data_IF_070741149916
#
_entry.id   IF_070741149916
#
_cell.length_a   1.000
_cell.length_b   1.000
_cell.length_c   1.000
_cell.angle_alpha   90.00
_cell.angle_beta   90.00
_cell.angle_gamma   90.00
#
_symmetry.space_group_name_H-M   'P 1'
#
loop_
_entity.id
_entity.type
_entity.pdbx_description
1 polymer ?
#
# COMPACT_ATOMS: atom_id res chain seq x y z
N UNK A 1 11.39 -6.02 -11.01
CA UNK A 1 12.05 -5.69 -9.57
C UNK A 1 10.17 -5.04 -8.91
N UNK A 2 9.97 -6.45 -8.44
CA UNK A 2 9.01 -6.54 -7.77
C UNK A 2 9.31 -6.91 -6.26
N UNK A 3 9.81 -5.91 -5.59
CA UNK A 3 10.04 -5.49 -4.22
C UNK A 3 9.55 -4.60 -3.57
N UNK A 4 8.48 -4.21 -3.41
CA UNK A 4 7.85 -3.19 -2.43
C UNK A 4 8.61 -3.68 -1.08
N UNK A 5 9.47 -3.02 -0.40
CA UNK A 5 9.80 -3.36 1.01
C UNK A 5 9.38 -2.29 2.06
N UNK A 6 8.25 -3.05 2.91
CA UNK A 6 7.35 -1.77 3.79
C UNK A 6 9.05 -2.05 5.05
N UNK A 7 9.62 -1.28 5.15
CA UNK A 7 10.92 -1.08 6.16
C UNK A 7 10.51 0.48 7.09
N UNK A 8 10.37 0.29 8.06
CA UNK A 8 10.85 1.90 9.05
C UNK A 8 11.90 1.72 9.64
N UNK A 9 13.09 2.71 9.97
CA UNK A 9 13.99 2.51 10.46
C UNK A 9 13.06 2.40 12.35
N UNK A 10 12.06 2.17 12.66
CA UNK A 10 12.01 1.72 14.16
C UNK A 10 10.93 0.78 13.78
N UNK A 11 10.78 0.11 12.47
CA UNK A 11 9.68 -1.72 12.48
C UNK A 11 9.80 -2.35 13.62
N UNK A 12 8.29 -2.90 14.20
CA UNK A 12 8.99 -3.78 15.02
C UNK A 12 8.87 -5.33 14.45
N UNK A 13 9.71 -6.33 15.53
CA UNK A 13 10.61 -7.03 14.58
C UNK A 13 9.45 -7.96 13.83
N UNK A 14 9.94 -8.59 12.95
CA UNK A 14 8.58 -9.46 11.60
C UNK A 14 8.07 -9.70 11.91
N UNK A 15 7.69 -10.37 12.77
CA UNK A 15 6.94 -11.49 13.78
C UNK A 15 5.68 -10.51 13.72
N UNK A 16 5.61 -8.98 13.91
CA UNK A 16 4.64 -8.71 14.64
C UNK A 16 3.83 -7.93 13.27
N UNK A 17 4.52 -7.92 12.24
CA UNK A 17 3.60 -7.51 10.78
C UNK A 17 3.41 -8.54 10.28
N UNK A 18 4.00 -9.83 10.38
CA UNK A 18 3.47 -11.36 9.74
C UNK A 18 1.93 -11.36 10.64
N UNK A 19 1.88 -11.28 11.68
CA UNK A 19 0.56 -11.66 12.80
C UNK A 19 -0.63 -10.66 12.31
N UNK A 20 -0.36 -9.48 11.31
CA UNK A 20 -1.55 -8.82 11.01
C UNK A 20 -2.15 -9.51 9.39
N UNK A 21 -1.24 -10.53 8.75
CA UNK A 21 -1.35 -11.22 7.81
C UNK A 21 -1.66 -12.23 8.28
N UNK A 22 -2.78 -13.14 8.84
CA UNK A 22 -2.97 -14.39 8.98
C UNK A 22 -3.85 -14.97 7.49
N UNK A 23 -3.23 -16.47 7.62
CA UNK A 23 -4.01 -16.96 6.43
C UNK A 23 -3.65 -17.02 5.04
N UNK A 24 -3.97 -17.15 4.29
CA UNK A 24 -3.11 -17.31 2.74
C UNK A 24 -2.67 -16.54 2.19
N UNK A 25 -2.99 -15.07 3.00
CA UNK A 25 -1.71 -13.66 2.73
C UNK A 25 0.09 -14.08 3.46
N UNK A 26 0.11 -14.97 4.40
CA UNK A 26 1.23 -15.79 4.69
C UNK A 26 2.75 -15.60 3.49
N UNK A 27 1.52 -16.40 2.55
CA UNK A 27 2.62 -16.93 1.20
C UNK A 27 2.79 -15.94 0.68
N UNK A 28 2.21 -14.53 0.52
CA UNK A 28 2.58 -13.01 0.02
C UNK A 28 3.73 -12.17 0.33
N UNK A 29 4.05 -12.88 1.81
CA UNK A 29 5.36 -12.28 2.26
C UNK A 29 6.58 -13.16 3.19
N UNK A 30 7.57 -12.22 3.08
CA UNK A 30 8.53 -12.99 3.72
C UNK A 30 9.23 -12.00 4.91
N UNK A 31 9.92 -12.12 6.06
CA UNK A 31 10.60 -11.51 6.98
C UNK A 31 11.80 -10.93 6.00
N UNK A 32 12.01 -9.45 6.68
CA UNK A 32 13.08 -9.01 5.80
C UNK A 32 14.31 -8.11 6.54
N UNK A 33 15.60 -8.57 6.67
CA UNK A 33 16.51 -7.36 7.18
C UNK A 33 17.09 -6.66 6.10
N UNK A 34 17.92 -5.56 6.04
CA UNK A 34 18.73 -5.25 4.98
C UNK A 34 19.68 -3.47 5.56
N UNK A 35 20.24 -3.51 5.08
CA UNK A 35 21.01 -1.92 5.32
C UNK A 35 20.94 -1.62 3.61
N UNK A 36 20.30 -0.31 3.93
CA UNK A 36 20.18 0.59 2.46
C UNK A 36 21.42 0.95 1.96
N UNK A 37 21.76 0.74 0.92
CA UNK A 37 23.00 1.81 0.37
C UNK A 37 22.75 3.06 0.31
N UNK A 38 21.52 3.66 -0.18
CA UNK A 38 21.31 5.22 -0.79
C UNK A 38 19.76 5.05 0.13
N UNK A 39 19.09 6.60 -0.27
CA UNK A 39 17.89 6.88 -0.17
C UNK A 39 17.31 6.81 1.65
N UNK A 40 16.19 6.68 1.26
CA UNK A 40 15.49 6.71 3.05
C UNK A 40 16.08 5.25 3.82
N UNK A 41 16.57 5.80 4.96
CA UNK A 41 17.10 5.17 5.78
C UNK A 41 19.00 4.16 5.42
N UNK A 42 19.45 4.94 4.58
CA UNK A 42 20.67 4.84 3.76
C UNK A 42 21.77 4.57 5.71
N UNK A 43 22.60 3.51 5.12
CA UNK A 43 23.59 2.82 6.72
C UNK A 43 23.07 2.69 7.56
N UNK A 44 21.74 2.30 7.85
CA UNK A 44 20.65 2.43 8.90
C UNK A 44 20.06 0.46 8.63
N UNK A 45 20.36 -0.16 9.84
CA UNK A 45 19.88 -1.61 10.02
C UNK A 45 18.25 -1.62 9.63
N UNK A 46 17.86 -1.81 8.48
CA UNK A 46 16.32 -1.63 8.76
C UNK A 46 15.70 -3.43 8.93
N UNK A 47 14.43 -3.36 9.24
CA UNK A 47 13.73 -4.83 9.06
C UNK A 47 12.18 -4.47 8.92
N UNK A 48 11.72 -5.38 8.22
CA UNK A 48 10.22 -5.09 7.92
C UNK A 48 9.85 -6.60 6.87
N UNK A 49 9.03 -6.52 5.91
CA UNK A 49 8.56 -7.50 5.13
C UNK A 49 8.42 -7.09 3.61
N UNK A 50 9.19 -8.75 2.93
CA UNK A 50 8.90 -8.40 1.43
C UNK A 50 7.99 -9.07 0.96
N UNK A 51 7.47 -8.45 -0.57
CA UNK A 51 6.48 -9.19 -0.72
C UNK A 51 6.89 -10.29 -1.88
N UNK A 52 6.81 -11.59 -1.59
CA UNK A 52 7.35 -12.85 -2.54
C UNK A 52 6.52 -12.69 -4.18
N UNK A 53 5.31 -12.40 -3.40
CA UNK A 53 4.18 -12.58 -4.57
C UNK A 53 3.79 -11.61 -5.50
N UNK A 54 3.16 -11.50 -6.86
CA UNK A 54 2.76 -10.33 -6.97
C UNK A 54 1.18 -10.78 -6.46
N UNK A 55 0.64 -9.65 -6.10
CA UNK A 55 -0.69 -9.71 -5.89
C UNK A 55 -1.99 -8.96 -7.03
N UNK A 56 -3.23 -9.48 -6.70
CA UNK A 56 -4.43 -8.93 -7.62
C UNK A 56 -5.40 -8.92 -6.63
N UNK A 57 -6.20 -7.83 -6.25
CA UNK A 57 -6.27 -6.45 -6.80
C UNK A 57 -5.35 -6.20 -6.14
N UNK A 58 -4.31 -4.69 -7.19
CA UNK A 58 -3.33 -4.20 -6.19
C UNK A 58 -4.04 -3.08 -5.64
N UNK A 59 -5.13 -2.06 -5.62
CA UNK A 59 -5.63 -0.97 -4.96
C UNK A 59 -6.30 -2.32 -3.01
N UNK A 60 -6.55 -3.07 -3.16
CA UNK A 60 -6.98 -3.89 -2.06
C UNK A 60 -5.96 -3.91 -1.22
N UNK A 61 -5.02 -4.29 -1.77
CA UNK A 61 -3.41 -4.76 -0.97
C UNK A 61 -2.73 -3.67 -0.61
N UNK A 62 -2.47 -2.70 -1.47
CA UNK A 62 -2.10 -0.99 -0.91
C UNK A 62 -2.69 -0.79 0.47
N UNK A 63 -3.96 -0.87 0.32
CA UNK A 63 -5.14 -0.23 1.66
C UNK A 63 -4.68 -1.28 2.56
N UNK A 64 -4.83 -3.02 2.34
CA UNK A 64 -4.32 -3.48 3.54
C UNK A 64 -3.06 -3.09 4.06
N UNK A 65 -1.94 -2.89 3.32
CA UNK A 65 -0.72 -2.76 3.84
C UNK A 65 -0.55 -1.35 4.49
N UNK A 66 -1.81 -0.54 3.95
CA UNK A 66 -1.49 1.18 5.02
C UNK A 66 -2.15 0.68 5.88
N UNK A 67 -3.47 0.08 6.15
CA UNK A 67 -4.03 -0.24 7.65
C UNK A 67 -2.82 -0.94 8.53
N UNK A 68 -2.23 -2.13 8.35
CA UNK A 68 -1.63 -2.85 8.69
C UNK A 68 0.11 -2.27 9.11
N UNK A 69 0.32 -1.22 8.60
CA UNK A 69 1.42 -0.27 8.90
C UNK A 69 0.47 0.82 10.03
N UNK A 70 -0.43 1.24 9.99
CA UNK A 70 -1.10 2.58 10.89
C UNK A 70 -1.07 1.22 12.14
N UNK A 71 -1.83 0.12 12.36
CA UNK A 71 -1.85 -0.92 13.75
C UNK A 71 -0.51 -1.07 14.16
N UNK A 72 0.62 -1.63 13.05
CA UNK A 72 1.83 -2.30 13.53
C UNK A 72 2.93 -0.77 14.24
N UNK A 73 2.37 0.20 14.02
CA UNK A 73 3.14 1.65 14.44
C UNK A 73 2.95 1.66 16.19
N UNK A 74 4.16 1.48 16.84
CA UNK A 74 4.35 1.33 18.33
C UNK A 74 5.50 2.82 18.24
N UNK A 75 5.45 3.86 19.60
CA UNK A 75 3.99 3.91 19.60
C UNK A 75 2.98 4.85 18.71
N UNK A 76 1.14 4.59 18.76
CA UNK A 76 0.43 5.07 17.49
C UNK A 76 1.13 6.20 16.53
N UNK A 77 1.57 7.30 17.56
CA UNK A 77 2.08 8.19 16.97
C UNK A 77 3.78 8.44 15.63
N UNK A 78 4.01 7.30 15.77
CA UNK A 78 4.98 7.36 14.89
C UNK A 78 4.63 6.86 13.38
N UNK A 79 3.31 6.89 13.28
CA UNK A 79 2.50 6.48 12.03
C UNK A 79 1.97 7.75 11.90
N UNK A 80 2.89 8.78 10.66
CA UNK A 80 2.63 10.14 10.32
C UNK A 80 2.43 10.11 8.65
N UNK A 81 1.53 10.93 8.01
CA UNK A 81 1.61 10.87 6.77
C UNK A 81 2.31 12.30 6.54
N UNK A 82 4.08 11.82 5.87
CA UNK A 82 4.65 13.00 6.40
C UNK A 82 5.43 12.81 4.81
N UNK A 83 5.30 14.19 3.74
CA UNK A 83 5.20 14.50 2.72
C UNK A 83 7.28 15.12 3.03
N UNK A 84 7.42 15.44 4.17
CA UNK A 84 9.34 16.18 3.93
C UNK A 84 10.22 15.31 3.37
N UNK A 85 9.71 13.92 3.38
CA UNK A 85 11.13 13.15 2.73
C UNK A 85 11.41 12.98 1.36
N UNK A 86 10.36 13.74 0.56
CA UNK A 86 9.83 14.24 -1.04
C UNK A 86 10.01 15.43 -1.66
N UNK A 87 10.39 16.14 -0.34
CA UNK A 87 10.54 17.59 -0.40
C UNK A 87 9.20 18.13 -0.26
N UNK A 88 7.88 17.68 0.15
CA UNK A 88 7.21 18.85 0.39
C UNK A 88 6.65 18.39 1.94
N UNK A 89 7.63 19.23 3.12
CA UNK A 89 6.94 19.48 4.22
C UNK A 89 5.84 19.81 4.27
N UNK A 90 4.96 19.79 5.66
CA UNK A 90 3.64 19.84 5.99
C UNK A 90 2.61 19.19 4.54
N UNK A 91 2.87 18.76 3.97
CA UNK A 91 1.83 17.78 3.30
C UNK A 91 1.79 16.58 3.17
N UNK A 92 0.81 16.08 3.06
CA UNK A 92 -0.07 14.21 2.86
C UNK A 92 -0.31 14.10 1.86
N UNK A 93 1.51 13.53 1.43
CA UNK A 93 1.40 13.51 -0.11
C UNK A 93 0.71 12.06 -0.90
N UNK A 94 -0.02 11.14 0.14
CA UNK A 94 -0.93 9.94 0.00
C UNK A 94 -2.20 10.72 -0.56
N UNK A 95 -2.41 11.76 -0.20
CA UNK A 95 -3.73 12.35 -0.94
C UNK A 95 -3.43 12.94 -2.36
N UNK A 96 -2.41 13.02 -2.80
CA UNK A 96 -1.73 13.97 -3.88
C UNK A 96 -1.57 12.16 -5.12
N UNK A 97 -1.73 11.62 -4.05
CA UNK A 97 -1.06 10.22 -4.87
C UNK A 97 -2.67 9.36 -4.77
N UNK A 98 -3.36 9.29 -4.39
CA UNK A 98 -4.75 9.23 -4.46
C UNK A 98 -5.94 10.10 -5.15
N UNK A 99 -5.53 11.17 -5.85
CA UNK A 99 -6.41 11.89 -6.27
C UNK A 99 -7.52 12.58 -5.04
N UNK A 100 -7.63 12.26 -4.09
CA UNK A 100 -8.09 12.46 -3.23
C UNK A 100 -7.99 12.30 -1.43
N UNK A 101 -8.62 13.12 -0.34
CA UNK A 101 -8.67 12.88 0.49
C UNK A 101 -9.22 11.87 1.24
N UNK A 102 -10.37 11.54 0.69
CA UNK A 102 -10.59 10.16 1.01
C UNK A 102 -10.11 9.06 1.49
N UNK A 103 -9.05 8.22 1.10
CA UNK A 103 -8.24 7.65 1.12
C UNK A 103 -7.99 7.63 2.65
N UNK A 104 -7.36 8.53 3.01
CA UNK A 104 -6.33 9.10 4.29
C UNK A 104 -7.32 9.29 5.25
N UNK A 105 -8.45 9.38 5.19
CA UNK A 105 -9.53 9.91 5.77
C UNK A 105 -10.15 8.96 6.31
N UNK A 106 -10.47 7.82 5.59
CA UNK A 106 -10.94 6.69 5.81
C UNK A 106 -10.10 5.83 6.86
N UNK A 107 -8.83 5.26 6.23
CA UNK A 107 -7.37 4.68 7.16
C UNK A 107 -7.89 5.25 7.92
N UNK A 108 -7.82 6.82 8.89
CA UNK A 108 -7.23 7.08 9.80
C UNK A 108 -8.72 7.07 11.06
N UNK A 109 -10.00 7.13 9.93
CA UNK A 109 -10.96 6.92 10.93
C UNK A 109 -11.39 5.13 11.02
N UNK A 110 -10.68 4.62 11.00
CA UNK A 110 -10.36 3.02 11.09
C UNK A 110 -11.67 2.10 10.20
N UNK A 111 -12.10 3.21 8.96
CA UNK A 111 -13.00 2.27 8.06
C UNK A 111 -12.94 0.85 7.58
N UNK A 112 -13.77 -0.34 7.70
CA UNK A 112 -13.38 -1.56 7.41
C UNK A 112 -12.94 -1.73 5.65
N UNK A 113 -12.08 -2.07 5.72
CA UNK A 113 -11.36 -2.47 4.12
C UNK A 113 -12.68 -2.52 3.20
N UNK A 114 -13.36 -3.03 3.15
CA UNK A 114 -14.00 -3.96 2.42
C UNK A 114 -15.50 -2.21 2.01
N UNK A 115 -15.26 -1.45 3.13
CA UNK A 115 -16.31 -0.14 2.95
C UNK A 115 -15.56 1.04 2.49
N UNK A 116 -13.86 1.19 2.45
CA UNK A 116 -12.94 1.66 1.31
C UNK A 116 -12.64 0.98 0.11
N UNK A 117 -13.33 -0.45 -0.16
CA UNK A 117 -13.28 -0.41 -1.09
C UNK A 117 -14.35 -0.15 -1.49
N UNK A 118 -15.52 -0.13 -1.29
CA UNK A 118 -16.71 0.02 -2.45
C UNK A 118 -16.88 1.85 -2.38
N UNK A 119 -16.28 2.54 -1.62
CA UNK A 119 -16.17 3.98 -1.96
C UNK A 119 -15.38 4.09 -3.20
N UNK A 120 -14.79 3.39 -3.75
CA UNK A 120 -13.94 3.93 -4.73
C UNK A 120 -14.78 3.20 -6.41
N UNK A 121 -15.72 2.00 -5.85
CA UNK A 121 -16.16 1.25 -7.57
C UNK A 121 -16.72 2.08 -8.36
N UNK A 122 -17.88 2.94 -7.76
CA UNK A 122 -18.84 4.00 -8.59
C UNK A 122 -17.83 4.86 -9.61
N UNK A 123 -17.17 5.93 -9.35
CA UNK A 123 -15.59 6.62 -9.82
C UNK A 123 -15.06 5.64 -10.77
N UNK A 124 -14.26 4.69 -10.52
CA UNK A 124 -14.19 3.59 -11.36
C UNK A 124 -14.63 3.04 -12.53
N UNK A 125 -16.39 2.52 -12.10
CA UNK A 125 -17.32 2.12 -13.45
C UNK A 125 -17.70 3.50 -14.00
N UNK A 126 -17.62 4.55 -13.70
CA UNK A 126 -17.78 5.83 -14.46
C UNK A 126 -17.00 5.93 -15.16
N UNK A 127 -15.48 6.03 -15.06
CA UNK A 127 -14.03 6.19 -15.77
C UNK A 127 -14.32 4.86 -16.76
N UNK A 128 -14.44 3.35 -16.46
CA UNK A 128 -14.89 2.70 -16.97
C UNK A 128 -15.25 2.82 -18.10
N UNK A 129 -16.73 3.36 -18.01
CA UNK A 129 -17.88 3.53 -18.86
C UNK A 129 -17.54 4.89 -20.04
N UNK A 130 -17.04 6.17 -19.35
CA UNK A 130 -16.18 6.96 -20.43
C UNK A 130 -15.09 6.89 -21.05
N UNK A 131 -14.15 6.08 -20.64
CA UNK A 131 -13.34 5.78 -21.24
C UNK A 131 -13.10 4.76 -22.66
N UNK A 132 -14.73 4.18 -22.77
CA UNK A 132 -14.83 3.07 -23.48
C UNK A 132 -14.67 3.36 -25.13
N UNK A 133 -15.44 4.55 -25.36
CA UNK A 133 -14.95 5.53 -26.98
C UNK A 133 -13.17 5.71 -27.17
N UNK A 134 -12.52 5.72 -26.18
CA UNK A 134 -11.03 6.36 -26.46
C UNK A 134 -10.23 4.38 -26.69
N UNK A 135 -10.93 3.50 -26.39
CA UNK A 135 -9.93 1.95 -26.55
C UNK A 135 -9.70 1.86 -27.52
N UNK A 136 -8.43 1.69 -28.39
CA UNK A 136 -7.82 1.34 -29.07
C UNK A 136 -7.15 -0.34 -29.26
N UNK A 137 -7.95 -0.50 -28.15
CA UNK A 137 -7.25 -2.38 -28.02
C UNK A 137 -8.89 -2.92 -27.30
N UNK A 138 -8.99 -4.44 -27.26
CA UNK A 138 -10.46 -4.86 -26.98
C UNK A 138 -10.14 -5.38 -25.84
N UNK A 139 -10.78 -5.32 -24.76
CA UNK A 139 -10.89 -5.74 -23.53
C UNK A 139 -11.26 -7.44 -23.25
N UNK A 140 -11.36 -7.71 -24.80
CA UNK A 140 -11.80 -9.29 -25.35
C UNK A 140 -10.14 -9.61 -25.43
N UNK A 141 -9.33 -9.83 -24.78
CA UNK A 141 -8.30 -10.94 -24.81
C UNK A 141 -8.75 -12.23 -25.39
N UNK A 142 -9.00 -13.03 -26.59
CA UNK A 142 -9.26 -13.89 -26.85
C UNK A 142 -8.11 -14.77 -26.74
N UNK A 143 -7.42 -14.50 -25.88
CA UNK A 143 -6.24 -16.58 -26.22
C UNK A 143 -7.22 -17.75 -25.53
N UNK A 144 -7.69 -18.08 -27.13
CA UNK A 144 -7.53 -19.43 -27.02
C UNK A 144 -6.81 -19.80 -28.39
N UNK A 145 -5.57 -20.29 -28.56
CA UNK A 145 -4.90 -21.01 -29.30
C UNK A 145 -3.93 -21.92 -28.10
#
# INVERSE_FOLDING_TARGET
LEAALVAGAAFPPSSSVAGVFSGSAWSLFRAAYFNPTFSKYNGTDCSGVQWVRGVSPRFEWAVRVLQALKVAAVPASAFVWDGSWFGHPGSELIDEYAGTTRLREMIDSSVPLNQILAAFVPEAEAFRDSRREYLLYSTTSSLQD
#
